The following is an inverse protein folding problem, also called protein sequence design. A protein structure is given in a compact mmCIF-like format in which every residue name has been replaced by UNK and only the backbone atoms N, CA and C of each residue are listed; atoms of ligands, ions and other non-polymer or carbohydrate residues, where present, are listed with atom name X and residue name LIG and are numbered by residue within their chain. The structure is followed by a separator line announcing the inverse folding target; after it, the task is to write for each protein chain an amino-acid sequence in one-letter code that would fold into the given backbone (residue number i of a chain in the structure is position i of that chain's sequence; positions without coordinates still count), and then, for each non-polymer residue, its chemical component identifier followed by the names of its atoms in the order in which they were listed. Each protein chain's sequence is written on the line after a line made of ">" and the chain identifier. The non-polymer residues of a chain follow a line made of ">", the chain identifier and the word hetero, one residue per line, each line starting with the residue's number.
data_IF_602694000454
#
_entry.id   IF_602694000454
#
_cell.length_a   1.000
_cell.length_b   1.000
_cell.length_c   1.000
_cell.angle_alpha   90.00
_cell.angle_beta   90.00
_cell.angle_gamma   90.00
#
_symmetry.space_group_name_H-M   'P 1'
#
loop_
_entity.id
_entity.type
_entity.pdbx_description
1 polymer ?
#
# COMPACT_ATOMS: atom_id res chain seq x y z
N UNK A 1 1.99 -17.35 23.28
CA UNK A 1 2.34 -16.23 22.08
C UNK A 1 3.07 -16.97 21.47
N UNK A 2 3.46 -17.83 20.42
CA UNK A 2 4.21 -18.07 19.49
C UNK A 2 4.74 -16.92 19.03
N UNK A 3 5.94 -16.43 19.03
CA UNK A 3 6.53 -15.45 17.89
C UNK A 3 6.19 -15.96 16.45
N UNK A 4 5.35 -15.60 15.76
CA UNK A 4 5.15 -16.32 14.17
C UNK A 4 5.99 -15.07 13.57
N UNK A 5 6.55 -15.59 12.25
CA UNK A 5 6.88 -14.39 11.40
C UNK A 5 6.39 -15.02 10.16
N UNK A 6 5.48 -13.71 9.68
CA UNK A 6 4.75 -14.04 8.12
C UNK A 6 5.37 -13.21 6.94
N UNK A 7 5.46 -14.14 5.91
CA UNK A 7 6.79 -13.22 4.88
C UNK A 7 5.67 -13.15 4.23
N UNK A 8 5.90 -12.01 3.03
CA UNK A 8 3.88 -12.04 1.72
C UNK A 8 5.27 -11.22 0.70
N UNK A 9 4.94 -12.05 0.00
CA UNK A 9 5.29 -11.49 -1.49
C UNK A 9 3.63 -11.16 -2.27
N UNK A 10 3.98 -10.37 -3.19
CA UNK A 10 3.00 -9.13 -4.26
C UNK A 10 3.47 -9.05 -5.44
N UNK A 11 2.65 -8.82 -6.62
CA UNK A 11 3.10 -8.34 -7.63
C UNK A 11 2.75 -6.82 -7.60
N UNK A 12 3.20 -6.33 -8.27
CA UNK A 12 3.20 -4.56 -8.41
C UNK A 12 2.90 -4.58 -10.03
N UNK A 13 2.90 -5.66 -10.70
CA UNK A 13 2.23 -5.09 -11.82
C UNK A 13 1.13 -5.82 -11.90
N UNK A 14 -0.18 -4.43 -12.07
CA UNK A 14 -1.45 -5.24 -11.67
C UNK A 14 -2.04 -4.45 -12.46
N UNK A 15 -3.85 -4.88 -12.45
CA UNK A 15 -4.75 -4.20 -13.58
C UNK A 15 -5.13 -2.81 -13.17
N UNK A 16 -5.11 -1.92 -14.05
CA UNK A 16 -5.76 -0.60 -13.78
C UNK A 16 -7.34 -0.37 -12.87
N UNK A 17 -8.16 -1.15 -12.50
CA UNK A 17 -9.03 -1.46 -11.52
C UNK A 17 -8.23 -2.18 -10.22
N UNK A 18 -7.35 -2.56 -9.83
CA UNK A 18 -6.77 -2.76 -9.05
C UNK A 18 -5.90 -1.70 -8.44
N UNK A 19 -5.53 -1.58 -9.66
CA UNK A 19 -4.18 0.00 -8.98
C UNK A 19 -5.19 0.80 -8.32
N UNK A 20 -6.30 1.02 -9.15
CA UNK A 20 -7.29 2.28 -8.72
C UNK A 20 -7.69 2.03 -7.12
N UNK A 21 -7.97 0.31 -6.76
CA UNK A 21 -8.45 0.31 -5.82
C UNK A 21 -7.44 0.41 -4.72
N UNK A 22 -6.04 0.01 -4.96
CA UNK A 22 -5.30 0.52 -4.46
C UNK A 22 -4.81 1.94 -3.73
N UNK A 23 -4.68 2.61 -4.63
CA UNK A 23 -4.82 4.38 -4.69
C UNK A 23 -6.02 4.75 -3.80
N UNK A 24 -6.47 4.32 -3.66
CA UNK A 24 -8.20 4.45 -2.76
C UNK A 24 -7.12 5.00 -1.11
N UNK A 25 -6.75 3.54 -0.76
CA UNK A 25 -5.90 3.31 0.39
C UNK A 25 -5.17 4.85 1.07
N UNK A 26 -4.94 5.28 -0.25
CA UNK A 26 -3.51 6.43 0.39
C UNK A 26 -4.10 7.81 0.87
N UNK A 27 -3.01 7.81 1.53
CA UNK A 27 -3.21 9.34 2.52
C UNK A 27 -2.82 10.58 1.13
N UNK A 28 -3.17 11.68 1.46
CA UNK A 28 -2.48 12.74 0.43
C UNK A 28 -0.78 12.44 0.02
N UNK A 29 -0.14 12.73 1.23
CA UNK A 29 0.80 12.47 1.76
C UNK A 29 1.92 11.14 0.88
N UNK A 30 1.35 10.74 0.78
CA UNK A 30 2.14 9.01 0.55
C UNK A 30 1.32 9.53 -1.64
N UNK A 31 0.44 9.81 -2.01
CA UNK A 31 0.06 10.47 -3.18
C UNK A 31 0.99 11.51 -3.36
N UNK A 32 1.28 12.37 -2.98
CA UNK A 32 2.58 13.81 -3.79
C UNK A 32 3.49 12.99 -3.44
N UNK A 33 4.20 12.30 -2.58
CA UNK A 33 5.25 11.32 -2.96
C UNK A 33 5.35 10.81 -4.10
N UNK A 34 4.12 9.88 -4.55
CA UNK A 34 4.03 9.16 -5.78
C UNK A 34 4.35 10.14 -6.92
N UNK A 35 3.62 11.54 -7.03
CA UNK A 35 3.70 12.43 -7.92
C UNK A 35 5.14 12.97 -8.21
N UNK A 36 6.28 13.04 -6.95
CA UNK A 36 7.73 13.02 -7.51
C UNK A 36 8.62 12.34 -8.04
N UNK A 37 7.72 10.89 -8.76
CA UNK A 37 8.36 9.75 -9.03
C UNK A 37 7.98 9.84 -10.27
N UNK A 38 9.05 8.86 -11.11
CA UNK A 38 8.51 8.50 -12.55
C UNK A 38 7.91 7.87 -12.40
N UNK A 39 7.06 7.74 -13.86
CA UNK A 39 5.74 7.27 -13.85
C UNK A 39 5.94 5.79 -13.11
N UNK A 40 6.27 5.44 -13.89
CA UNK A 40 6.95 3.25 -13.44
C UNK A 40 6.65 3.25 -12.29
N UNK A 41 7.98 4.32 -11.57
CA UNK A 41 8.04 4.21 -10.37
C UNK A 41 6.76 4.97 -9.24
N UNK A 42 6.01 5.53 -9.89
CA UNK A 42 4.76 6.41 -9.10
C UNK A 42 3.59 5.03 -8.92
N UNK A 43 3.63 4.00 -10.20
CA UNK A 43 2.80 3.07 -10.19
C UNK A 43 2.62 1.91 -9.22
N UNK A 44 4.13 1.83 -9.37
CA UNK A 44 4.63 0.40 -8.29
C UNK A 44 4.68 1.31 -6.92
N UNK A 45 5.18 2.49 -6.84
CA UNK A 45 4.83 2.50 -5.41
C UNK A 45 3.27 2.76 -4.61
N UNK A 46 2.49 3.25 -5.50
CA UNK A 46 0.98 3.46 -5.20
C UNK A 46 0.78 2.06 -4.89
N UNK A 47 1.04 0.69 -5.61
CA UNK A 47 0.59 -0.61 -5.40
C UNK A 47 1.38 -1.26 -3.94
N UNK A 48 2.55 -1.06 -4.04
CA UNK A 48 3.56 -1.41 -2.73
C UNK A 48 2.61 -1.03 -1.79
N UNK A 49 2.53 0.25 -1.44
CA UNK A 49 1.82 1.37 -0.26
C UNK A 49 0.56 0.80 0.36
N UNK A 50 -0.38 0.41 -0.98
CA UNK A 50 -1.99 0.06 -0.86
C UNK A 50 -2.22 -1.63 -0.17
N UNK A 51 -1.00 -2.32 -0.68
CA UNK A 51 -0.90 -3.68 -0.46
C UNK A 51 -0.43 -3.47 0.88
N UNK A 52 0.77 -3.00 1.33
CA UNK A 52 1.05 -2.92 2.76
C UNK A 52 0.12 -2.53 3.86
N UNK A 53 -0.57 -1.11 3.51
CA UNK A 53 -1.90 -0.49 4.29
C UNK A 53 -2.91 -1.87 4.11
N UNK A 54 -3.26 -2.19 3.04
CA UNK A 54 -4.42 -3.00 3.25
C UNK A 54 -4.08 -4.26 4.30
N UNK A 55 -3.18 -5.25 4.30
CA UNK A 55 -2.07 -5.91 4.68
C UNK A 55 -2.31 -5.77 6.42
N UNK A 56 -1.78 -4.77 6.57
CA UNK A 56 -1.70 -4.05 8.32
C UNK A 56 -3.00 -3.87 8.87
N UNK A 57 -4.04 -3.59 8.08
CA UNK A 57 -5.36 -3.10 8.67
C UNK A 57 -6.04 -4.52 8.80
N UNK A 58 -5.60 -5.60 8.31
CA UNK A 58 -5.96 -7.39 8.89
C UNK A 58 -5.54 -7.42 10.58
N UNK A 59 -4.36 -7.04 9.98
CA UNK A 59 -3.54 -7.10 11.64
C UNK A 59 -4.07 -6.33 12.64
N UNK A 60 -4.29 -5.06 12.15
CA UNK A 60 -4.30 -3.78 13.52
C UNK A 60 -5.65 -3.71 13.83
N UNK A 61 -6.74 -4.11 12.93
CA UNK A 61 -8.37 -3.43 13.12
C UNK A 61 -8.19 -2.03 12.53
N UNK A 62 -7.16 -1.48 12.25
CA UNK A 62 -7.33 0.12 11.84
C UNK A 62 -7.33 0.29 10.16
N UNK A 63 -8.19 0.66 10.18
CA UNK A 63 -8.63 1.17 8.33
C UNK A 63 -7.20 1.38 7.36
N UNK A 64 -6.91 0.89 6.40
CA UNK A 64 -5.59 1.35 5.66
C UNK A 64 -5.51 2.16 5.43
N UNK A 65 -6.45 3.15 5.49
CA UNK A 65 -5.75 4.85 5.23
C UNK A 65 -5.51 6.01 6.86
N UNK A 66 -6.13 5.01 7.49
CA UNK A 66 -6.04 5.86 9.02
C UNK A 66 -4.49 5.70 9.50
N UNK A 67 -3.94 3.96 9.27
CA UNK A 67 -2.55 3.82 9.24
C UNK A 67 -1.50 4.65 9.01
N UNK A 68 -0.73 4.95 10.49
CA UNK A 68 0.24 5.55 10.59
C UNK A 68 1.75 5.12 10.35
N UNK A 69 2.61 5.68 9.61
CA UNK A 69 4.17 5.06 10.01
C UNK A 69 4.89 6.40 10.06
N UNK A 70 5.66 5.75 11.06
CA UNK A 70 6.86 6.69 11.45
C UNK A 70 8.07 6.88 10.45
#
# INVERSE_FOLDING_TARGET
>A
MTEEVQVWVASLDVTDERYDTLARVLPSEEKDRAASLTPIAARRFVVARGILRTLLSGFTGTSAAKLRFS
#
